data_IF_360586876988
#
_entry.id   IF_360586876988
#
_cell.length_a   1.000
_cell.length_b   1.000
_cell.length_c   1.000
_cell.angle_alpha   90.00
_cell.angle_beta   90.00
_cell.angle_gamma   90.00
#
_symmetry.space_group_name_H-M   'P 1'
#
loop_
_entity.id
_entity.type
_entity.pdbx_description
1 polymer ?
#
# COMPACT_ATOMS: atom_id res chain seq x y z
N UNK A 1 10.20 -0.64 21.33
CA UNK A 1 9.98 -2.06 20.72
C UNK A 1 8.77 -1.33 19.39
N UNK A 2 8.22 -0.74 19.89
CA UNK A 2 7.11 -0.51 18.71
C UNK A 2 7.82 -0.07 16.87
N UNK A 3 8.90 1.03 17.20
CA UNK A 3 9.68 0.81 16.00
C UNK A 3 10.30 -0.21 15.11
N UNK A 4 10.43 -1.15 15.99
CA UNK A 4 11.30 -2.26 15.31
C UNK A 4 9.91 -3.17 14.87
N UNK A 5 8.93 -3.24 15.54
CA UNK A 5 7.78 -3.80 14.91
C UNK A 5 7.19 -3.30 13.76
N UNK A 6 7.21 -1.97 13.44
CA UNK A 6 6.47 -1.03 12.99
C UNK A 6 7.96 -1.43 11.33
N UNK A 7 9.03 -1.07 11.08
CA UNK A 7 10.16 -1.21 10.47
C UNK A 7 9.84 -2.87 9.72
N UNK A 8 9.71 -3.13 10.39
CA UNK A 8 9.89 -5.14 10.00
C UNK A 8 8.45 -5.13 9.06
N UNK A 9 7.39 -4.98 9.45
CA UNK A 9 5.80 -4.74 9.14
C UNK A 9 6.34 -3.81 7.47
N UNK A 10 6.55 -3.22 7.60
CA UNK A 10 6.75 -2.22 6.01
C UNK A 10 7.43 -2.70 5.42
N UNK A 11 9.02 -3.46 5.61
CA UNK A 11 10.00 -4.64 4.94
C UNK A 11 9.12 -5.65 4.66
N UNK A 12 8.06 -6.62 5.26
CA UNK A 12 7.79 -7.45 4.68
C UNK A 12 6.45 -6.94 3.78
N UNK A 13 5.47 -6.62 4.45
CA UNK A 13 4.85 -5.89 3.60
C UNK A 13 4.95 -5.10 2.01
N UNK A 14 5.90 -4.80 2.10
CA UNK A 14 6.43 -3.77 0.67
C UNK A 14 6.74 -5.25 0.09
N UNK A 15 7.49 -6.09 0.59
CA UNK A 15 8.15 -7.16 -0.78
C UNK A 15 6.50 -8.29 -1.68
N UNK A 16 6.14 -8.64 0.02
CA UNK A 16 5.18 -8.92 -0.45
C UNK A 16 4.17 -8.44 -1.47
N UNK A 17 3.68 -7.40 -1.77
CA UNK A 17 2.61 -6.48 -2.04
C UNK A 17 3.54 -6.64 -3.61
N UNK A 18 4.91 -6.09 -3.52
CA UNK A 18 5.71 -6.69 -4.72
C UNK A 18 5.76 -7.64 -5.88
N UNK A 19 5.42 -8.62 -4.90
CA UNK A 19 5.33 -10.09 -5.41
C UNK A 19 4.31 -10.55 -6.23
N UNK A 20 2.95 -10.33 -5.37
CA UNK A 20 1.82 -10.41 -5.76
C UNK A 20 1.21 -9.76 -7.05
N UNK A 21 1.35 -8.33 -6.83
CA UNK A 21 1.72 -7.69 -8.43
C UNK A 21 2.30 -7.93 -9.65
N UNK A 22 3.58 -8.65 -9.23
CA UNK A 22 4.37 -9.51 -10.42
C UNK A 22 4.13 -10.52 -11.05
N UNK A 23 3.36 -11.46 -9.64
CA UNK A 23 2.43 -12.44 -10.48
C UNK A 23 1.44 -12.02 -11.21
N UNK A 24 0.66 -10.89 -10.77
CA UNK A 24 -0.55 -10.10 -11.47
C UNK A 24 -0.61 -9.67 -13.67
N UNK A 25 1.12 -8.83 -13.21
CA UNK A 25 1.94 -8.76 -14.21
C UNK A 25 2.22 -9.97 -15.27
N UNK A 26 2.94 -10.77 -14.60
CA UNK A 26 3.53 -12.32 -15.39
C UNK A 26 2.09 -13.33 -16.03
N UNK A 27 1.31 -13.30 -15.26
CA UNK A 27 0.20 -13.97 -15.45
C UNK A 27 -0.76 -13.41 -16.97
N UNK A 28 -0.81 -12.14 -16.86
CA UNK A 28 -1.75 -11.42 -17.88
C UNK A 28 -0.86 -11.38 -18.65
N UNK A 29 0.44 -10.90 -18.97
CA UNK A 29 1.34 -10.58 -20.16
C UNK A 29 1.69 -11.91 -20.49
N UNK A 30 1.97 -13.35 -19.84
CA UNK A 30 2.13 -14.33 -20.77
C UNK A 30 1.27 -15.31 -21.30
N UNK A 31 -0.68 -14.53 -20.57
CA UNK A 31 -1.41 -15.56 -21.08
C UNK A 31 -2.09 -14.92 -22.78
N UNK A 32 -1.62 -13.06 -22.58
CA UNK A 32 -1.61 -12.45 -23.91
C UNK A 32 -0.53 -13.02 -24.66
N UNK A 33 0.58 -13.07 -24.86
CA UNK A 33 1.26 -13.53 -25.28
C UNK A 33 1.70 -14.77 -25.86
N UNK A 34 0.41 -16.06 -25.37
CA UNK A 34 -0.24 -17.30 -25.37
C UNK A 34 -0.88 -16.90 -26.10
N UNK A 35 -1.64 -16.04 -26.37
CA UNK A 35 -2.70 -15.61 -27.10
C UNK A 35 -2.62 -15.43 -28.90
N UNK A 36 -1.03 -15.16 -28.76
CA UNK A 36 -0.52 -14.89 -30.33
C UNK A 36 -1.35 -13.13 -29.92
N UNK A 37 -1.23 -12.20 -29.62
CA UNK A 37 -1.57 -10.69 -29.14
C UNK A 37 0.07 -10.19 -29.28
N UNK A 38 0.38 -9.45 -29.78
CA UNK A 38 1.73 -8.45 -30.02
C UNK A 38 2.13 -8.04 -28.66
N UNK A 39 3.48 -8.33 -28.89
CA UNK A 39 4.49 -8.34 -27.36
C UNK A 39 4.09 -6.83 -26.99
N UNK A 40 4.31 -6.15 -27.36
CA UNK A 40 4.30 -4.73 -27.18
C UNK A 40 2.67 -4.13 -26.33
N UNK A 41 1.57 -5.00 -27.08
CA UNK A 41 0.48 -4.90 -25.97
C UNK A 41 0.20 -6.00 -24.90
N UNK A 42 1.12 -7.24 -25.05
CA UNK A 42 0.72 -7.64 -24.52
C UNK A 42 1.15 -7.16 -23.04
N UNK A 43 2.60 -6.46 -22.84
CA UNK A 43 3.49 -5.92 -21.62
C UNK A 43 2.10 -4.72 -21.22
N UNK A 44 1.49 -3.47 -22.17
CA UNK A 44 0.59 -2.89 -21.63
C UNK A 44 -0.74 -3.22 -20.95
N UNK A 45 -1.15 -4.77 -21.55
CA UNK A 45 -2.19 -5.52 -20.71
C UNK A 45 -1.53 -5.78 -19.49
N UNK A 46 -0.48 -6.62 -19.17
CA UNK A 46 0.20 -6.85 -17.34
C UNK A 46 0.28 -5.27 -16.93
N UNK A 47 0.87 -4.37 -17.30
CA UNK A 47 0.81 -3.29 -16.79
C UNK A 47 -1.13 -2.46 -16.07
N UNK A 48 -1.58 -2.83 -17.32
CA UNK A 48 -3.45 -2.61 -16.78
C UNK A 48 -4.05 -3.15 -15.96
N UNK A 49 -3.66 -4.23 -15.68
CA UNK A 49 -3.87 -5.44 -15.00
C UNK A 49 -3.43 -5.38 -13.37
N UNK A 50 -1.82 -4.33 -12.96
CA UNK A 50 -1.21 -4.34 -12.32
C UNK A 50 -2.12 -3.10 -11.78
N UNK A 51 -2.04 -2.10 -12.44
CA UNK A 51 -2.43 -1.18 -11.97
C UNK A 51 -4.31 -0.69 -11.20
N UNK A 52 -4.91 -2.05 -12.06
CA UNK A 52 -6.01 -2.37 -11.83
C UNK A 52 -5.82 -2.83 -9.79
N UNK A 53 -5.07 -3.62 -10.18
CA UNK A 53 -5.01 -4.65 -8.66
C UNK A 53 -4.52 -3.68 -8.09
N UNK A 54 -3.29 -2.61 -8.00
CA UNK A 54 -2.97 -1.33 -6.91
C UNK A 54 -4.09 -0.78 -6.82
N UNK A 55 -5.30 -0.44 -7.39
CA UNK A 55 -6.29 0.24 -7.45
C UNK A 55 -7.40 -0.20 -6.21
N UNK A 56 -7.52 -1.40 -6.49
CA UNK A 56 -8.66 -2.12 -5.83
C UNK A 56 -7.79 -2.22 -4.25
N UNK A 57 -6.46 -2.50 -4.30
CA UNK A 57 -5.81 -2.70 -3.00
C UNK A 57 -5.52 -1.33 -2.09
N UNK A 58 -5.62 -0.16 -2.47
CA UNK A 58 -5.41 0.65 -2.16
C UNK A 58 -6.76 1.52 -1.73
N UNK A 59 -8.25 1.13 -2.41
CA UNK A 59 -9.23 1.05 -1.81
C UNK A 59 -9.54 0.49 -0.39
N UNK A 60 -9.04 -0.69 -0.82
CA UNK A 60 -9.17 -1.65 0.73
C UNK A 60 -8.40 -1.03 1.96
N UNK A 61 -7.03 -0.69 1.61
CA UNK A 61 -6.19 -0.53 2.74
C UNK A 61 -6.90 0.99 3.19
N UNK A 62 -7.81 1.95 2.21
CA UNK A 62 -8.22 3.04 2.62
C UNK A 62 -9.37 2.51 3.69
N UNK A 63 -9.90 2.38 3.31
CA UNK A 63 -11.45 1.08 4.05
C UNK A 63 -10.69 0.62 5.93
N UNK A 64 -9.90 0.10 5.25
CA UNK A 64 -9.44 -0.69 6.91
C UNK A 64 -8.95 0.56 7.23
N UNK A 65 -7.72 1.50 7.11
CA UNK A 65 -7.33 2.51 7.53
C UNK A 65 -8.54 3.16 8.29
N UNK A 66 -9.42 3.79 7.45
CA UNK A 66 -10.62 4.59 8.27
C UNK A 66 -11.70 3.31 9.47
N UNK A 67 -11.53 2.57 9.46
CA UNK A 67 -12.22 1.50 10.35
C UNK A 67 -11.26 1.28 11.58
N UNK A 68 -10.04 1.09 11.25
CA UNK A 68 -9.20 0.91 13.05
C UNK A 68 -8.38 2.01 12.67
N UNK A 69 -8.49 3.34 12.40
CA UNK A 69 -7.71 4.49 12.87
C UNK A 69 -8.96 5.45 13.66
N UNK A 70 -9.21 4.61 15.06
CA UNK A 70 -10.03 5.17 15.73
C UNK A 70 -9.08 5.59 17.66
N UNK A 71 -8.10 6.77 17.37
CA UNK A 71 -7.59 7.02 18.03
C UNK A 71 -8.32 8.13 18.32
N UNK A 72 -8.48 8.45 20.01
CA UNK A 72 -9.10 9.44 20.16
C UNK A 72 -7.75 11.28 19.77
N UNK A 73 -8.35 12.00 18.91
CA UNK A 73 -7.40 13.03 18.50
C UNK A 73 -6.80 13.59 19.88
N UNK A 74 -7.00 13.22 21.46
CA UNK A 74 -6.27 13.33 22.79
C UNK A 74 -5.09 12.43 23.14
N UNK A 75 -4.69 11.49 22.70
CA UNK A 75 -4.41 10.23 22.64
C UNK A 75 -2.61 10.45 21.62
N UNK A 76 -3.09 11.33 20.50
CA UNK A 76 -2.28 11.71 19.75
C UNK A 76 -0.91 12.49 19.87
N UNK A 77 -1.62 13.27 20.44
CA UNK A 77 -1.10 14.74 20.82
C UNK A 77 -0.34 14.95 22.22
N UNK A 78 0.52 14.64 23.15
CA UNK A 78 0.74 15.30 24.28
C UNK A 78 2.27 16.06 23.91
N UNK A 79 2.63 16.10 22.49
CA UNK A 79 3.46 17.72 22.00
C UNK A 79 3.32 18.93 21.75
N UNK A 80 2.03 18.99 21.66
CA UNK A 80 1.02 20.08 21.74
C UNK A 80 1.07 21.29 22.99
N UNK A 81 0.49 20.19 24.10
CA UNK A 81 0.05 20.37 25.49
C UNK A 81 1.91 21.06 25.86
N UNK A 82 2.98 20.38 25.54
CA UNK A 82 4.34 21.78 25.97
C UNK A 82 4.72 22.56 25.50
N UNK A 83 4.36 22.40 24.01
CA UNK A 83 4.48 23.92 23.35
C UNK A 83 3.55 24.66 23.80
N UNK A 84 2.16 24.70 24.19
CA UNK A 84 1.17 25.50 25.14
C UNK A 84 1.94 26.15 26.29
N UNK A 85 2.11 25.21 26.93
CA UNK A 85 2.61 24.99 28.23
C UNK A 85 3.83 26.22 28.33
N UNK A 86 4.68 25.91 27.23
CA UNK A 86 6.23 26.94 27.29
C UNK A 86 5.92 27.87 26.79
N UNK A 87 4.62 28.51 26.30
CA UNK A 87 4.29 29.84 25.68
C UNK A 87 3.56 30.54 26.46
N UNK A 88 2.85 30.51 27.86
CA UNK A 88 2.32 30.96 28.67
C UNK A 88 3.14 31.11 29.39
N UNK A 89 4.60 30.82 29.99
CA UNK A 89 5.87 30.95 31.05
C UNK A 89 7.10 31.97 30.05
#
# INVERSE_FOLDING_TARGET
MASAVVNSVFHIGGSIGLAVFTVFYASTANSAIASGTAELAAFTDGYKAVFLAAAVTMVAASVIGFLLIRGKKEDLNPAWDEAEVALVH
#
